data_IF_038444855794
#
_entry.id   IF_038444855794
#
_cell.length_a   1.000
_cell.length_b   1.000
_cell.length_c   1.000
_cell.angle_alpha   90.00
_cell.angle_beta   90.00
_cell.angle_gamma   90.00
#
_symmetry.space_group_name_H-M   'P 1'
#
loop_
_entity.id
_entity.type
_entity.pdbx_description
1 polymer ?
#
# COMPACT_ATOMS: atom_id res chain seq x y z
N UNK A 1 -26.23 -4.19 -13.47
CA UNK A 1 -26.27 -2.75 -13.08
C UNK A 1 -25.21 -1.95 -12.74
N UNK A 2 -24.55 -0.85 -12.36
CA UNK A 2 -23.52 -0.23 -11.81
C UNK A 2 -24.16 -0.34 -9.73
N UNK A 3 -23.31 -0.51 -9.38
CA UNK A 3 -23.96 -0.07 -7.91
C UNK A 3 -24.38 1.03 -7.20
N UNK A 4 -25.50 1.08 -6.60
CA UNK A 4 -25.71 2.75 -5.88
C UNK A 4 -24.45 3.77 -5.51
N UNK A 5 -23.26 3.48 -5.08
CA UNK A 5 -22.28 4.46 -4.89
C UNK A 5 -21.54 4.55 -6.22
N UNK A 6 -21.67 3.99 -7.55
CA UNK A 6 -20.66 4.24 -8.66
C UNK A 6 -21.69 5.17 -9.34
N UNK A 7 -23.09 4.92 -9.47
CA UNK A 7 -23.94 5.87 -10.14
C UNK A 7 -23.96 7.23 -8.97
N UNK A 8 -23.63 7.40 -8.14
CA UNK A 8 -23.46 8.54 -7.17
C UNK A 8 -21.90 9.59 -7.65
N UNK A 9 -20.88 8.80 -7.82
CA UNK A 9 -19.84 9.34 -7.72
C UNK A 9 -19.84 9.94 -9.76
N UNK A 10 -20.54 8.95 -10.55
CA UNK A 10 -20.81 9.81 -11.88
C UNK A 10 -21.61 10.88 -11.51
N UNK A 11 -22.62 10.85 -11.28
CA UNK A 11 -23.83 11.81 -11.33
C UNK A 11 -22.93 13.47 -10.32
N UNK A 12 -22.09 13.15 -9.63
CA UNK A 12 -21.04 14.16 -8.75
C UNK A 12 -20.28 14.54 -9.48
N UNK A 13 -19.47 13.98 -10.40
CA UNK A 13 -18.21 13.96 -11.43
C UNK A 13 -18.98 15.14 -12.38
N UNK A 14 -20.34 14.13 -12.88
CA UNK A 14 -20.56 15.09 -14.49
C UNK A 14 -21.54 16.66 -13.81
N UNK A 15 -21.64 16.67 -13.09
CA UNK A 15 -21.81 17.88 -12.40
C UNK A 15 -21.13 19.14 -12.35
N UNK A 16 -19.93 18.67 -12.66
CA UNK A 16 -18.73 20.01 -12.92
C UNK A 16 -18.21 20.30 -14.17
N UNK A 17 -17.70 21.75 -14.17
CA UNK A 17 -16.94 21.81 -15.67
C UNK A 17 -15.99 21.02 -16.07
N UNK A 18 -16.02 20.73 -17.28
CA UNK A 18 -14.75 19.54 -17.77
C UNK A 18 -13.43 19.98 -17.35
N UNK A 19 -13.32 21.22 -16.98
CA UNK A 19 -11.25 21.44 -16.09
C UNK A 19 -11.67 20.69 -14.71
N UNK A 20 -12.61 20.70 -13.99
CA UNK A 20 -12.66 20.23 -13.04
C UNK A 20 -12.58 18.38 -13.20
N UNK A 21 -13.54 17.86 -14.08
CA UNK A 21 -13.83 16.54 -14.20
C UNK A 21 -12.63 16.03 -14.06
N UNK A 22 -11.82 16.57 -15.23
CA UNK A 22 -10.65 16.18 -15.35
C UNK A 22 -9.22 15.80 -14.33
N UNK A 23 -9.45 17.17 -13.35
CA UNK A 23 -8.78 17.28 -11.96
C UNK A 23 -9.57 15.78 -11.18
N UNK A 24 -10.56 15.82 -11.01
CA UNK A 24 -11.04 14.70 -10.08
C UNK A 24 -10.83 13.54 -10.28
N UNK A 25 -10.51 13.13 -11.94
CA UNK A 25 -9.78 11.82 -12.28
C UNK A 25 -8.13 11.74 -11.75
N UNK A 26 -7.94 12.63 -11.77
CA UNK A 26 -6.11 12.65 -11.55
C UNK A 26 -6.28 11.91 -10.28
N UNK A 27 -7.31 12.76 -9.19
CA UNK A 27 -7.02 12.71 -8.05
C UNK A 27 -7.47 10.94 -7.33
N UNK A 28 -8.56 10.56 -8.19
CA UNK A 28 -9.32 9.37 -8.12
C UNK A 28 -8.27 8.17 -8.29
N UNK A 29 -7.60 8.57 -9.55
CA UNK A 29 -6.49 7.48 -10.10
C UNK A 29 -5.70 7.32 -8.93
N UNK A 30 -5.03 8.12 -8.73
CA UNK A 30 -4.24 8.22 -7.49
C UNK A 30 -4.71 7.43 -6.23
N UNK A 31 -5.87 7.81 -5.69
CA UNK A 31 -6.49 7.66 -4.50
C UNK A 31 -6.88 5.53 -4.96
N UNK A 32 -7.14 5.27 -6.06
CA UNK A 32 -7.41 3.74 -6.44
C UNK A 32 -6.15 3.30 -6.56
N UNK A 33 -5.17 3.66 -6.91
CA UNK A 33 -3.40 3.27 -6.72
C UNK A 33 -3.02 2.82 -5.43
N UNK A 34 -3.41 3.89 -4.33
CA UNK A 34 -3.27 4.09 -3.21
C UNK A 34 -3.78 2.42 -2.48
N UNK A 35 -4.97 2.47 -2.59
CA UNK A 35 -5.90 1.37 -2.34
C UNK A 35 -5.58 0.38 -2.90
N UNK A 36 -5.34 -0.22 -4.31
CA UNK A 36 -4.26 -1.69 -4.80
C UNK A 36 -2.87 -1.68 -4.18
N UNK A 37 -2.35 -1.00 -3.88
CA UNK A 37 -1.12 -0.97 -3.00
C UNK A 37 -1.05 -1.44 -1.84
N UNK A 38 -2.11 -0.53 -0.36
CA UNK A 38 -2.50 -1.06 0.59
C UNK A 38 -3.08 -2.38 0.68
N UNK A 39 -3.65 -3.17 -0.30
CA UNK A 39 -4.19 -4.23 -0.73
C UNK A 39 -3.13 -5.28 -1.21
N UNK A 40 -2.05 -4.87 -1.32
CA UNK A 40 -1.12 -6.09 -1.84
C UNK A 40 -0.48 -6.08 -0.65
N UNK A 41 -0.16 -4.96 0.18
CA UNK A 41 0.34 -5.08 0.99
C UNK A 41 -0.32 -5.63 2.36
N UNK A 42 -1.30 -5.64 2.44
CA UNK A 42 -1.94 -6.11 3.72
C UNK A 42 -2.40 -7.83 3.15
N UNK A 43 -2.13 -7.89 2.08
CA UNK A 43 -2.03 -9.61 1.95
C UNK A 43 -0.89 -10.21 1.94
N UNK A 44 0.14 -9.17 1.24
CA UNK A 44 1.74 -10.12 1.75
C UNK A 44 1.71 -10.29 3.11
N UNK A 45 1.53 -9.61 3.96
CA UNK A 45 1.54 -8.95 5.27
C UNK A 45 1.15 -10.34 5.90
N UNK A 46 0.01 -10.06 5.68
CA UNK A 46 -1.03 -12.07 6.30
C UNK A 46 -0.19 -12.97 5.81
N UNK A 47 0.19 -13.48 4.68
CA UNK A 47 1.18 -14.42 4.75
C UNK A 47 2.37 -14.35 5.27
N UNK A 48 3.06 -13.38 5.62
CA UNK A 48 4.72 -13.29 5.61
C UNK A 48 4.55 -12.85 7.30
N UNK A 49 3.96 -12.35 7.60
CA UNK A 49 3.84 -11.81 9.80
C UNK A 49 4.69 -12.84 10.43
N UNK A 50 4.62 -13.84 10.52
CA UNK A 50 5.29 -14.90 11.49
C UNK A 50 6.73 -15.41 11.65
N UNK A 51 6.85 -15.15 9.72
CA UNK A 51 8.24 -15.15 9.39
C UNK A 51 9.03 -14.01 9.82
N UNK A 52 8.25 -12.86 9.57
CA UNK A 52 9.22 -11.85 9.77
C UNK A 52 9.20 -11.13 11.31
N UNK A 53 7.96 -11.96 11.64
CA UNK A 53 8.39 -11.61 13.31
C UNK A 53 9.52 -12.66 14.03
N UNK A 54 9.86 -14.04 13.35
CA UNK A 54 10.58 -15.39 13.73
C UNK A 54 11.59 -14.50 13.82
N UNK A 55 12.40 -13.60 12.25
CA UNK A 55 13.49 -13.65 11.86
C UNK A 55 13.74 -12.27 12.22
N UNK A 56 13.23 -11.31 12.94
CA UNK A 56 13.19 -10.52 13.41
C UNK A 56 13.58 -10.54 15.53
N UNK A 57 13.22 -11.74 15.91
CA UNK A 57 13.61 -12.54 16.84
C UNK A 57 14.89 -12.83 16.97
N UNK A 58 15.01 -13.76 15.53
CA UNK A 58 16.53 -14.24 15.48
C UNK A 58 17.47 -13.22 15.34
N UNK A 59 17.36 -12.41 14.66
CA UNK A 59 18.23 -10.67 14.47
C UNK A 59 18.46 -10.01 15.62
N UNK A 60 17.29 -10.15 16.64
CA UNK A 60 17.77 -9.30 18.18
C UNK A 60 18.55 -10.65 18.90
N UNK A 61 18.05 -12.19 18.80
CA UNK A 61 19.47 -12.91 19.49
C UNK A 61 20.77 -12.98 19.07
N UNK A 62 20.83 -13.17 17.32
CA UNK A 62 22.00 -12.84 17.43
C UNK A 62 22.95 -11.50 17.22
N UNK A 63 22.43 -10.77 17.29
CA UNK A 63 22.94 -9.34 18.10
C UNK A 63 23.28 -9.60 19.56
N UNK A 64 22.91 -10.34 20.66
CA UNK A 64 22.74 -9.74 22.17
C UNK A 64 23.85 -11.70 21.87
N UNK A 65 24.05 -12.14 20.97
CA UNK A 65 25.21 -13.11 20.95
C UNK A 65 26.33 -12.82 20.31
N UNK A 66 26.44 -11.70 19.80
CA UNK A 66 27.74 -10.69 19.10
C UNK A 66 27.39 -11.50 17.89
N UNK A 67 27.05 -12.03 17.04
CA UNK A 67 26.62 -12.76 15.67
C UNK A 67 26.72 -12.07 14.49
N UNK A 68 26.09 -10.64 14.63
CA UNK A 68 25.71 -9.80 13.91
C UNK A 68 26.67 -8.67 13.04
N UNK A 69 26.78 -8.24 11.82
CA UNK A 69 27.41 -7.14 11.63
C UNK A 69 26.51 -6.37 11.02
N UNK A 70 27.00 -4.99 10.62
CA UNK A 70 26.46 -4.08 10.35
C UNK A 70 25.79 -4.31 8.45
N UNK A 71 24.65 -3.91 8.26
CA UNK A 71 24.25 -3.77 6.98
C UNK A 71 25.30 -3.11 5.86
N UNK A 72 25.90 -3.25 5.27
CA UNK A 72 26.97 -2.61 4.30
C UNK A 72 26.04 -1.98 2.94
N UNK A 73 25.50 -1.07 2.85
CA UNK A 73 24.63 -0.53 2.03
C UNK A 73 25.44 -0.28 0.67
N UNK A 74 26.71 -0.93 0.36
CA UNK A 74 27.30 -1.06 -0.72
C UNK A 74 26.97 -2.08 -1.47
N UNK A 75 26.58 -2.81 -0.65
CA UNK A 75 26.01 -4.26 -1.27
C UNK A 75 24.81 -4.91 -1.69
N UNK A 76 23.51 -3.63 -1.21
CA UNK A 76 22.55 -4.02 -1.50
C UNK A 76 22.03 -4.31 -3.20
#
# INVERSE_FOLDING_TARGET
MSSPSITTIVTMVESLPSALQEKVVEYVREFIADLEDEKRWESSFELTHDHLIASAQAAKQAIAEGKSTPMNYEQL
#
